data_IF_806388228170
#
_entry.id   IF_806388228170
#
_cell.length_a   1.000
_cell.length_b   1.000
_cell.length_c   1.000
_cell.angle_alpha   90.00
_cell.angle_beta   90.00
_cell.angle_gamma   90.00
#
_symmetry.space_group_name_H-M   'P 1'
#
loop_
_entity.id
_entity.type
_entity.pdbx_description
1 polymer ?
#
# COMPACT_ATOMS: atom_id res chain seq x y z
N UNK A 1 18.69 -7.89 -17.26
CA UNK A 1 18.36 -7.17 -16.41
C UNK A 1 17.06 -8.22 -15.72
N UNK A 2 17.07 -8.03 -14.08
CA UNK A 2 16.77 -9.21 -13.63
C UNK A 2 14.85 -9.01 -13.94
N UNK A 3 14.05 -10.27 -13.75
CA UNK A 3 12.97 -10.20 -14.49
C UNK A 3 12.44 -10.12 -13.25
N UNK A 4 11.80 -8.56 -12.65
CA UNK A 4 10.97 -7.61 -11.94
C UNK A 4 9.88 -8.07 -11.99
N UNK A 5 9.31 -9.51 -11.12
CA UNK A 5 7.95 -9.92 -11.10
C UNK A 5 7.00 -8.66 -10.83
N UNK A 6 6.43 -8.02 -11.49
CA UNK A 6 5.49 -7.31 -11.26
C UNK A 6 4.47 -7.37 -10.17
N UNK A 7 4.63 -7.21 -9.11
CA UNK A 7 3.19 -7.69 -8.01
C UNK A 7 2.00 -6.89 -8.59
N UNK A 8 1.34 -7.94 -8.13
CA UNK A 8 -0.18 -7.11 -8.99
C UNK A 8 -0.84 -6.25 -8.17
N UNK A 9 -0.28 -5.12 -8.19
CA UNK A 9 -0.55 -4.14 -6.97
C UNK A 9 -2.33 -3.70 -7.89
N UNK A 10 -3.20 -3.50 -6.72
CA UNK A 10 -4.47 -3.91 -6.73
C UNK A 10 -4.73 -2.26 -7.38
N UNK A 11 -5.81 -1.90 -8.16
CA UNK A 11 -5.97 -0.73 -8.43
C UNK A 11 -6.52 0.40 -7.08
N UNK A 12 -5.80 1.24 -6.72
CA UNK A 12 -6.13 2.48 -5.90
C UNK A 12 -5.23 2.20 -4.64
N UNK A 13 -3.96 1.57 -4.76
CA UNK A 13 -2.99 0.85 -3.77
C UNK A 13 -1.85 1.27 -4.03
N UNK A 14 -0.73 2.15 -3.35
CA UNK A 14 0.85 2.34 -3.69
C UNK A 14 1.45 0.68 -3.12
N UNK A 15 1.45 -0.01 -1.88
CA UNK A 15 1.79 -0.61 -1.41
C UNK A 15 0.80 -1.95 -0.66
N UNK A 16 0.53 -2.82 -1.29
CA UNK A 16 -0.45 -4.39 -0.59
C UNK A 16 0.02 -4.66 0.76
N UNK A 17 -1.27 -4.72 1.43
CA UNK A 17 -0.84 -4.98 3.11
C UNK A 17 -0.15 -6.32 2.95
N UNK A 18 0.44 -7.22 2.08
CA UNK A 18 0.66 -7.99 2.17
C UNK A 18 2.35 -8.06 1.99
N UNK A 19 2.30 -7.00 1.14
CA UNK A 19 3.88 -6.62 1.07
C UNK A 19 4.15 -6.16 3.21
N UNK A 20 3.04 -5.16 2.65
CA UNK A 20 3.57 -3.91 4.42
C UNK A 20 3.51 -5.03 5.12
N UNK A 21 2.98 -6.07 5.80
CA UNK A 21 3.52 -7.23 6.74
C UNK A 21 4.47 -7.54 6.79
N UNK A 22 5.03 -7.83 6.00
CA UNK A 22 6.55 -8.56 6.20
C UNK A 22 7.56 -7.66 6.66
N UNK A 23 7.45 -5.95 6.04
CA UNK A 23 8.10 -5.34 7.01
C UNK A 23 7.66 -5.06 8.57
N UNK A 24 6.59 -5.48 8.95
CA UNK A 24 6.28 -4.58 10.71
C UNK A 24 6.73 -6.31 11.34
N UNK A 25 7.10 -5.54 12.28
CA UNK A 25 7.61 -6.20 13.68
C UNK A 25 5.85 -7.34 13.97
N UNK A 26 6.31 -8.32 14.78
CA UNK A 26 5.31 -9.21 15.07
C UNK A 26 3.75 -8.31 16.03
N UNK A 27 2.97 -8.01 15.25
CA UNK A 27 1.72 -7.58 15.54
C UNK A 27 1.33 -8.26 16.55
N UNK A 28 1.18 -6.99 17.65
CA UNK A 28 0.57 -7.99 18.95
C UNK A 28 -1.03 -7.40 19.60
N UNK A 29 -1.35 -6.58 18.48
CA UNK A 29 -2.39 -6.14 18.57
C UNK A 29 -4.13 -6.74 17.65
N UNK A 30 -4.92 -5.88 17.02
CA UNK A 30 -5.49 -6.47 16.03
C UNK A 30 -5.09 -6.07 14.79
N UNK A 31 -4.41 -7.13 14.02
CA UNK A 31 -3.94 -7.07 12.70
C UNK A 31 -5.14 -6.49 11.81
N UNK A 32 -6.51 -7.00 11.86
CA UNK A 32 -7.73 -6.37 10.95
C UNK A 32 -7.59 -4.45 11.17
N UNK A 33 -7.92 -4.06 12.94
CA UNK A 33 -7.41 -3.04 12.31
C UNK A 33 -6.20 -2.13 11.69
N UNK A 34 -5.00 -2.48 11.69
CA UNK A 34 -4.05 -1.78 11.80
C UNK A 34 -3.85 -2.03 9.81
N UNK A 35 -4.38 -3.44 9.41
CA UNK A 35 -4.70 -3.59 7.79
C UNK A 35 -5.85 -2.14 7.39
N UNK A 36 -6.49 -2.27 7.97
CA UNK A 36 -7.65 -1.15 7.71
C UNK A 36 -7.19 0.22 7.58
N UNK A 37 -6.91 0.67 8.90
CA UNK A 37 -5.66 2.27 8.82
C UNK A 37 -4.65 1.77 7.32
N UNK A 38 -4.28 1.02 7.71
CA UNK A 38 -3.02 1.13 6.79
C UNK A 38 -3.27 1.04 4.79
N UNK A 39 -4.56 0.66 4.37
CA UNK A 39 -5.42 0.48 3.51
C UNK A 39 -5.55 1.91 3.36
N UNK A 40 -6.30 2.46 4.40
CA UNK A 40 -7.46 4.14 3.95
C UNK A 40 -5.90 5.01 3.72
N UNK A 41 -4.64 4.90 4.46
CA UNK A 41 -3.99 5.76 4.13
C UNK A 41 -3.11 5.72 2.87
N UNK A 42 -2.86 4.54 2.80
CA UNK A 42 -2.43 3.82 1.33
C UNK A 42 -3.49 4.31 -0.01
N UNK A 43 -4.65 4.19 0.17
CA UNK A 43 -5.48 4.85 -1.02
C UNK A 43 -5.27 6.70 -0.84
N UNK A 44 -4.82 7.20 0.16
CA UNK A 44 -4.68 8.37 0.01
C UNK A 44 -3.37 8.92 -0.50
N UNK A 45 -2.57 8.23 0.15
CA UNK A 45 -1.11 8.50 -0.91
C UNK A 45 -1.34 8.17 -2.65
N UNK A 46 -1.92 7.04 -2.66
CA UNK A 46 -2.23 6.84 -4.20
C UNK A 46 -2.73 7.71 -4.90
N UNK A 47 -3.78 8.30 -4.37
CA UNK A 47 -4.77 9.97 -4.78
C UNK A 47 -3.64 11.13 -5.15
N UNK A 48 -3.12 11.25 -3.69
CA UNK A 48 -2.24 12.49 -3.85
C UNK A 48 -1.26 12.09 -4.84
N UNK A 49 -0.66 11.08 -5.13
CA UNK A 49 0.37 10.69 -6.53
C UNK A 49 0.01 11.46 -7.54
N UNK A 50 -1.60 11.19 -8.07
CA UNK A 50 -2.31 11.15 -8.96
C UNK A 50 -2.66 12.68 -9.72
N UNK A 51 -3.04 12.99 -8.09
CA UNK A 51 -3.38 14.29 -8.08
C UNK A 51 -2.35 15.75 -8.80
N UNK A 52 -0.95 15.17 -8.11
CA UNK A 52 0.45 15.80 -8.47
C UNK A 52 0.70 15.57 -10.28
N UNK A 53 0.10 14.39 -10.20
CA UNK A 53 0.49 14.14 -11.97
C UNK A 53 -0.72 14.63 -12.81
N UNK A 54 -1.89 14.90 -12.59
CA UNK A 54 -2.99 14.96 -13.81
C UNK A 54 -3.44 16.68 -13.13
N UNK A 55 -3.72 16.62 -11.97
CA UNK A 55 -4.03 18.47 -11.94
C UNK A 55 -3.15 19.67 -12.52
N UNK A 56 -2.66 19.75 -13.26
CA UNK A 56 -1.94 20.74 -14.22
C UNK A 56 -1.96 20.95 -15.26
#
# INVERSE_FOLDING_TARGET
MPEQKEPKLKPGACIPWEQKKKELPRISGDEQLIRKVWEDIDALGYMYIWQCLLSF
#
